data_IF_941607478822
#
_entry.id   IF_941607478822
#
_cell.length_a   1.000
_cell.length_b   1.000
_cell.length_c   1.000
_cell.angle_alpha   90.00
_cell.angle_beta   90.00
_cell.angle_gamma   90.00
#
_symmetry.space_group_name_H-M   'P 1'
#
loop_
_entity.id
_entity.type
_entity.pdbx_description
1 polymer ?
#
# COMPACT_ATOMS: atom_id res chain seq x y z
N UNK A 1 -12.77 -0.05 -8.83
CA UNK A 1 -13.91 -1.16 -8.58
C UNK A 1 -14.04 -1.95 -9.61
N UNK A 2 -14.13 -1.48 -11.24
CA UNK A 2 -14.05 -2.59 -12.33
C UNK A 2 -13.10 -3.80 -12.57
N UNK A 3 -11.94 -3.41 -11.90
CA UNK A 3 -11.00 -4.03 -11.88
C UNK A 3 -10.65 -5.28 -11.18
N UNK A 4 -11.34 -4.75 -9.51
CA UNK A 4 -11.58 -5.86 -8.99
C UNK A 4 -12.55 -7.00 -9.43
N UNK A 5 -13.86 -6.57 -9.48
CA UNK A 5 -14.82 -7.32 -10.62
C UNK A 5 -14.15 -8.49 -11.45
N UNK A 6 -13.56 -7.76 -12.39
CA UNK A 6 -12.59 -8.41 -13.69
C UNK A 6 -12.22 -9.32 -13.21
N UNK A 7 -11.04 -9.06 -11.69
CA UNK A 7 -10.27 -10.31 -11.13
C UNK A 7 -11.42 -11.40 -10.65
N UNK A 8 -12.37 -11.14 -10.04
CA UNK A 8 -13.47 -11.69 -9.84
C UNK A 8 -13.93 -13.05 -10.89
N UNK A 9 -14.03 -12.40 -12.01
CA UNK A 9 -14.50 -13.16 -13.28
C UNK A 9 -13.07 -13.68 -13.75
N UNK A 10 -11.98 -13.87 -13.43
CA UNK A 10 -11.11 -14.27 -14.00
C UNK A 10 -10.59 -15.01 -13.34
N UNK A 11 -10.81 -15.19 -12.00
CA UNK A 11 -10.61 -16.01 -11.04
C UNK A 11 -11.87 -17.07 -11.09
N UNK A 12 -13.15 -16.58 -11.43
CA UNK A 12 -14.03 -17.65 -12.05
C UNK A 12 -14.03 -18.64 -13.09
N UNK A 13 -13.34 -17.89 -13.94
CA UNK A 13 -12.86 -18.35 -15.02
C UNK A 13 -12.17 -19.50 -15.09
N UNK A 14 -11.04 -19.07 -14.20
CA UNK A 14 -10.06 -20.54 -14.04
C UNK A 14 -10.74 -21.81 -13.07
N UNK A 15 -11.79 -21.77 -12.22
CA UNK A 15 -12.72 -22.62 -11.56
C UNK A 15 -13.28 -23.28 -12.33
N UNK A 16 -14.36 -22.60 -13.37
CA UNK A 16 -15.10 -23.03 -14.38
C UNK A 16 -15.03 -22.61 -16.03
N UNK A 17 -14.02 -23.56 -16.50
CA UNK A 17 -13.48 -22.80 -17.74
C UNK A 17 -14.07 -23.07 -18.83
N UNK A 18 -15.36 -23.90 -18.80
CA UNK A 18 -16.51 -24.05 -19.55
C UNK A 18 -17.78 -22.49 -20.00
N UNK A 19 -17.06 -21.85 -19.29
CA UNK A 19 -18.11 -20.21 -18.92
C UNK A 19 -17.68 -19.24 -20.05
N UNK A 20 -18.37 -18.40 -20.44
CA UNK A 20 -17.88 -17.46 -21.72
C UNK A 20 -17.11 -16.07 -20.96
N UNK A 21 -16.86 -16.32 -19.90
CA UNK A 21 -16.45 -14.79 -19.01
C UNK A 21 -15.05 -14.69 -19.98
N UNK A 22 -14.11 -14.82 -20.81
CA UNK A 22 -13.26 -14.79 -21.40
C UNK A 22 -13.43 -13.65 -22.07
N UNK A 23 -14.94 -13.67 -23.17
CA UNK A 23 -15.22 -12.84 -23.84
C UNK A 23 -15.52 -11.36 -23.32
N UNK A 24 -15.98 -11.41 -22.18
CA UNK A 24 -16.49 -10.65 -20.99
C UNK A 24 -15.17 -9.52 -21.14
N UNK A 25 -14.04 -10.27 -20.10
CA UNK A 25 -12.87 -9.75 -19.78
C UNK A 25 -11.81 -8.96 -21.23
N UNK A 26 -11.94 -9.67 -22.26
CA UNK A 26 -11.76 -8.91 -23.60
C UNK A 26 -11.91 -7.83 -24.27
N UNK A 27 -13.60 -7.58 -23.91
CA UNK A 27 -14.24 -6.49 -24.07
C UNK A 27 -14.07 -5.46 -23.03
N UNK A 28 -14.37 -6.24 -21.87
CA UNK A 28 -13.39 -5.12 -20.65
C UNK A 28 -12.53 -4.21 -20.81
N UNK A 29 -11.37 -5.07 -21.40
CA UNK A 29 -9.74 -4.86 -21.48
C UNK A 29 -10.15 -3.51 -22.27
N UNK A 30 -10.56 -3.88 -23.87
CA UNK A 30 -10.30 -3.39 -24.58
C UNK A 30 -11.37 -2.18 -24.57
N UNK A 31 -12.20 -1.88 -23.95
CA UNK A 31 -12.93 -0.76 -23.20
C UNK A 31 -11.95 0.39 -22.39
N UNK A 32 -10.71 -0.48 -21.53
CA UNK A 32 -10.24 0.37 -20.73
C UNK A 32 -8.80 1.13 -20.91
N UNK A 33 -8.30 0.45 -21.68
CA UNK A 33 -7.29 0.15 -22.54
C UNK A 33 -6.33 1.79 -22.97
N UNK A 34 -7.63 2.01 -24.15
CA UNK A 34 -7.04 3.54 -24.24
C UNK A 34 -6.91 4.62 -23.43
N UNK A 35 -7.77 4.80 -22.20
CA UNK A 35 -8.13 5.41 -21.60
C UNK A 35 -5.97 5.44 -20.55
N UNK A 36 -5.97 3.74 -20.54
CA UNK A 36 -4.57 3.66 -19.80
C UNK A 36 -3.39 4.35 -20.75
N UNK A 37 -3.67 4.64 -21.73
CA UNK A 37 -2.62 4.82 -22.59
C UNK A 37 -2.25 6.08 -22.50
N UNK A 38 -3.45 7.08 -22.61
CA UNK A 38 -3.03 8.57 -22.37
C UNK A 38 -3.03 9.04 -20.86
N UNK A 39 -2.63 8.16 -20.02
CA UNK A 39 -2.60 8.65 -18.14
C UNK A 39 -1.01 7.84 -17.73
N UNK A 40 -0.49 7.59 -18.71
CA UNK A 40 1.20 7.18 -18.26
C UNK A 40 1.39 5.88 -18.11
N UNK A 41 0.04 4.87 -19.68
CA UNK A 41 0.12 3.84 -19.44
C UNK A 41 -0.52 3.03 -17.91
N UNK A 42 -1.31 3.86 -17.22
CA UNK A 42 -1.66 3.70 -16.07
C UNK A 42 -3.09 3.67 -16.02
N UNK A 43 -4.04 2.79 -15.74
CA UNK A 43 -5.31 3.08 -15.42
C UNK A 43 -5.64 3.92 -14.47
N UNK A 44 -6.94 5.73 -15.63
CA UNK A 44 -6.91 6.50 -14.39
C UNK A 44 -7.82 6.09 -13.54
N UNK A 45 -8.18 7.32 -12.60
CA UNK A 45 -9.04 6.63 -11.48
C UNK A 45 -10.65 6.54 -12.06
N UNK A 46 -11.22 7.48 -12.65
CA UNK A 46 -12.31 7.11 -12.89
C UNK A 46 -12.58 7.50 -14.83
N UNK A 47 -13.20 6.49 -14.85
CA UNK A 47 -13.88 6.60 -16.16
C UNK A 47 -15.37 7.09 -16.46
N UNK A 48 -15.71 7.19 -17.55
CA UNK A 48 -17.41 7.16 -18.04
C UNK A 48 -18.26 5.74 -18.50
N UNK A 49 -19.47 5.82 -18.65
CA UNK A 49 -19.78 4.24 -19.03
C UNK A 49 -18.59 3.79 -20.61
N UNK A 50 -18.67 4.93 -21.42
CA UNK A 50 -17.76 4.61 -22.35
C UNK A 50 -15.96 4.08 -22.01
N UNK A 51 -15.92 4.33 -21.10
CA UNK A 51 -13.99 4.26 -20.80
C UNK A 51 -13.60 5.31 -20.94
N UNK A 52 -13.97 7.12 -21.22
CA UNK A 52 -13.02 7.71 -21.08
C UNK A 52 -12.69 8.12 -19.83
N UNK A 53 -11.64 8.68 -19.91
CA UNK A 53 -11.06 9.02 -18.49
C UNK A 53 -11.55 10.20 -18.10
N UNK A 54 -11.96 10.18 -17.03
CA UNK A 54 -12.31 11.22 -15.98
C UNK A 54 -11.34 11.79 -15.06
N UNK A 55 -10.92 11.09 -14.64
CA UNK A 55 -9.53 11.83 -13.45
C UNK A 55 -8.44 10.80 -13.59
N UNK A 56 -7.47 11.87 -13.67
CA UNK A 56 -5.85 10.80 -13.84
C UNK A 56 -5.77 9.43 -13.20
N UNK A 57 -4.73 8.88 -12.62
CA UNK A 57 -4.19 8.23 -12.43
C UNK A 57 -4.23 8.68 -10.89
N UNK A 58 -4.49 7.55 -9.46
CA UNK A 58 -4.17 7.63 -8.48
C UNK A 58 -3.69 6.65 -7.62
N UNK A 59 -2.97 6.75 -6.58
CA UNK A 59 -2.31 6.14 -5.69
C UNK A 59 -3.05 5.10 -4.96
N UNK A 60 -4.40 5.48 -4.39
CA UNK A 60 -5.21 4.57 -3.77
C UNK A 60 -5.75 3.52 -4.70
N UNK A 61 -6.45 4.19 -5.88
CA UNK A 61 -6.77 3.24 -7.10
C UNK A 61 -5.32 2.35 -7.57
N UNK A 62 -4.58 2.55 -8.13
CA UNK A 62 -3.37 2.23 -8.51
C UNK A 62 -3.21 1.02 -7.63
N UNK A 63 -3.06 1.56 -6.12
CA UNK A 63 -2.41 0.22 -5.14
C UNK A 63 -3.62 -0.94 -5.28
N UNK A 64 -4.94 -0.79 -5.98
CA UNK A 64 -5.97 -1.75 -5.71
C UNK A 64 -5.58 -2.50 -7.11
N UNK A 65 -5.51 -1.93 -8.50
CA UNK A 65 -5.43 -2.32 -9.30
C UNK A 65 -4.37 -3.35 -10.01
N UNK A 66 -2.49 -2.67 -9.33
CA UNK A 66 -1.78 -4.03 -9.25
C UNK A 66 -2.26 -4.82 -8.35
N UNK A 67 -2.68 -4.64 -7.44
CA UNK A 67 -3.13 -6.04 -7.16
C UNK A 67 -3.93 -7.21 -7.41
N UNK A 68 -4.92 -6.73 -8.21
CA UNK A 68 -5.37 -7.33 -8.55
C UNK A 68 -5.80 -7.69 -10.11
N UNK A 69 -5.05 -6.99 -10.99
CA UNK A 69 -4.83 -6.98 -12.54
C UNK A 69 -4.23 -8.27 -12.84
N UNK A 70 -3.22 -8.58 -12.14
CA UNK A 70 -2.76 -9.80 -12.50
C UNK A 70 -3.33 -10.68 -12.53
N UNK A 71 -4.54 -11.28 -12.09
CA UNK A 71 -4.92 -11.99 -12.43
C UNK A 71 -6.00 -12.24 -14.16
N UNK A 72 -6.30 -11.16 -14.10
CA UNK A 72 -6.85 -10.87 -15.42
C UNK A 72 -5.63 -10.94 -16.48
N UNK A 73 -4.44 -10.64 -16.65
CA UNK A 73 -3.30 -10.68 -16.72
C UNK A 73 -2.95 -12.02 -17.28
N UNK A 74 -3.07 -12.92 -16.39
CA UNK A 74 -2.63 -14.48 -16.18
C UNK A 74 -3.82 -15.52 -17.22
N UNK A 75 -5.16 -14.93 -17.01
CA UNK A 75 -6.62 -15.43 -17.99
C UNK A 75 -6.35 -15.12 -19.36
N UNK A 76 -5.86 -13.63 -19.60
CA UNK A 76 -6.01 -13.28 -20.91
C UNK A 76 -5.42 -13.16 -21.66
N UNK A 77 -3.70 -13.23 -20.99
CA UNK A 77 -2.31 -13.33 -21.73
C UNK A 77 -1.25 -14.30 -21.59
N UNK A 78 -1.40 -14.55 -20.04
CA UNK A 78 -0.76 -15.99 -19.70
C UNK A 78 0.32 -15.59 -19.11
N UNK A 79 0.42 -14.29 -19.05
CA UNK A 79 2.36 -13.59 -18.14
C UNK A 79 1.53 -12.35 -17.37
N UNK A 80 2.40 -11.85 -17.08
CA UNK A 80 1.95 -10.21 -16.01
C UNK A 80 2.71 -8.94 -17.05
N UNK A 81 2.05 -8.18 -16.97
CA UNK A 81 2.64 -7.15 -17.63
C UNK A 81 3.51 -6.25 -16.50
N UNK A 82 4.92 -6.71 -16.36
CA UNK A 82 5.76 -6.31 -15.94
C UNK A 82 5.76 -4.96 -15.76
N UNK A 83 5.67 -4.29 -16.97
CA UNK A 83 5.74 -2.97 -17.64
C UNK A 83 4.76 -1.48 -16.28
N UNK A 84 3.53 -2.16 -16.56
CA UNK A 84 3.08 -1.59 -15.43
C UNK A 84 3.61 -1.45 -14.08
N UNK A 85 3.53 -2.36 -13.57
CA UNK A 85 4.54 -2.27 -12.26
C UNK A 85 5.79 -1.29 -12.41
N UNK A 86 6.40 -1.62 -12.88
CA UNK A 86 7.50 -0.36 -13.26
C UNK A 86 6.79 1.07 -13.60
N UNK A 87 6.00 1.07 -14.30
CA UNK A 87 5.33 2.48 -14.29
C UNK A 87 4.39 3.13 -13.23
N UNK A 88 3.62 2.27 -12.61
CA UNK A 88 3.59 2.51 -11.10
C UNK A 88 4.39 2.68 -9.80
N UNK A 89 5.52 1.85 -9.61
CA UNK A 89 6.66 2.38 -8.70
C UNK A 89 7.14 3.42 -9.23
N UNK A 90 7.41 3.87 -10.80
CA UNK A 90 8.22 5.31 -11.03
C UNK A 90 7.15 6.37 -10.54
N UNK A 91 5.80 6.44 -10.94
CA UNK A 91 4.93 7.39 -10.47
C UNK A 91 4.28 7.70 -9.81
N UNK A 92 4.67 6.69 -8.57
CA UNK A 92 3.70 6.34 -7.07
C UNK A 92 4.42 6.05 -5.94
N UNK A 93 5.18 5.04 -6.14
CA UNK A 93 6.08 5.13 -5.01
C UNK A 93 7.52 6.33 -4.71
N UNK A 94 7.14 6.52 -3.37
CA UNK A 94 8.33 7.18 -3.13
C UNK A 94 9.35 6.97 -1.99
N UNK A 95 10.45 7.44 -1.65
CA UNK A 95 11.53 7.11 -1.27
C UNK A 95 12.43 8.39 -0.36
N UNK A 96 11.88 8.49 0.82
CA UNK A 96 12.39 10.08 1.44
C UNK A 96 12.52 9.80 2.55
N UNK A 97 13.57 10.09 3.44
CA UNK A 97 14.24 10.24 4.54
C UNK A 97 14.28 8.10 5.12
N UNK A 98 14.30 7.79 4.13
CA UNK A 98 14.47 6.08 4.56
C UNK A 98 13.34 5.35 5.01
N UNK A 99 12.36 6.12 4.01
CA UNK A 99 10.88 6.06 4.44
C UNK A 99 10.29 5.29 3.15
N UNK A 100 9.32 4.81 2.50
CA UNK A 100 8.57 4.32 1.60
C UNK A 100 7.41 4.48 1.37
N UNK A 101 6.47 5.23 0.46
CA UNK A 101 5.31 5.86 0.69
C UNK A 101 4.94 5.77 -0.67
N UNK A 102 4.06 5.36 -0.86
CA UNK A 102 2.97 6.07 -2.28
C UNK A 102 1.77 7.30 -1.98
N UNK A 103 2.64 8.08 -3.32
CA UNK A 103 2.12 9.82 -3.83
C UNK A 103 0.44 9.11 -3.62
N UNK A 104 -0.78 9.90 -3.23
CA UNK A 104 -1.89 9.76 -3.79
C UNK A 104 -2.09 10.48 -5.40
N UNK A 105 -1.18 11.38 -5.73
CA UNK A 105 -1.51 11.88 -6.77
C UNK A 105 -0.01 11.85 -7.54
N UNK A 106 0.15 11.68 -8.99
CA UNK A 106 1.31 11.43 -9.66
C UNK A 106 2.50 12.14 -9.06
N UNK A 107 3.60 12.17 -9.33
CA UNK A 107 4.94 12.40 -8.78
C UNK A 107 4.89 13.84 -9.26
N UNK A 108 5.10 15.47 -9.07
CA UNK A 108 4.70 16.29 -9.93
C UNK A 108 3.32 17.45 -9.84
N UNK A 109 2.25 16.29 -9.24
CA UNK A 109 1.38 16.86 -9.26
C UNK A 109 0.66 16.32 -7.87
N UNK A 110 0.29 17.55 -7.19
CA UNK A 110 -0.92 17.74 -5.92
C UNK A 110 -1.95 17.99 -6.35
N UNK A 111 -2.65 17.85 -5.15
CA UNK A 111 -4.64 17.51 -4.64
C UNK A 111 -5.29 17.23 -3.54
N UNK A 112 -6.32 17.38 -3.28
CA UNK A 112 -6.59 16.89 -2.00
C UNK A 112 -6.96 15.64 -1.21
N UNK A 113 -6.75 15.08 -0.47
CA UNK A 113 -7.31 13.96 0.66
C UNK A 113 -8.54 13.85 0.24
N UNK A 114 -9.16 12.77 0.06
CA UNK A 114 -10.35 12.17 0.12
C UNK A 114 -10.14 10.85 1.13
N UNK A 115 -11.71 10.47 1.26
CA UNK A 115 -11.79 9.08 2.11
C UNK A 115 -10.78 8.02 1.48
N UNK A 116 -10.67 7.58 0.12
CA UNK A 116 -9.78 6.67 -0.76
C UNK A 116 -8.46 6.77 -0.18
N UNK A 117 -8.09 7.85 -0.32
CA UNK A 117 -6.76 8.38 0.00
C UNK A 117 -6.22 8.59 1.37
N UNK A 118 -7.21 8.74 2.84
CA UNK A 118 -7.11 9.09 3.81
C UNK A 118 -6.37 10.20 3.93
N UNK A 119 -5.97 10.89 5.12
CA UNK A 119 -5.07 11.81 5.16
C UNK A 119 -3.82 11.22 4.70
N UNK A 120 -2.84 12.98 4.02
CA UNK A 120 -1.94 12.61 2.84
C UNK A 120 -0.48 13.66 3.91
N UNK A 121 0.24 12.92 4.19
CA UNK A 121 1.55 13.82 4.37
C UNK A 121 2.65 14.10 3.61
N UNK A 122 2.63 14.87 3.04
CA UNK A 122 3.84 15.61 2.44
C UNK A 122 3.02 14.81 0.42
N UNK A 123 2.03 14.30 0.35
CA UNK A 123 1.39 14.00 -0.62
C UNK A 123 1.25 12.64 -0.41
N UNK A 124 1.94 11.63 0.57
CA UNK A 124 2.08 10.55 0.77
C UNK A 124 0.69 9.80 1.10
N UNK A 125 -0.08 9.04 0.60
CA UNK A 125 -1.10 7.78 1.22
C UNK A 125 -0.93 7.21 1.67
N UNK A 126 -1.03 7.09 3.39
CA UNK A 126 -1.08 5.64 4.34
C UNK A 126 -1.63 4.50 3.83
N UNK A 127 -3.08 4.60 3.18
CA UNK A 127 -3.90 3.55 2.48
C UNK A 127 -3.35 3.48 1.47
N UNK A 128 -3.06 3.94 0.65
CA UNK A 128 -2.32 3.89 -0.44
C UNK A 128 -1.20 2.53 -0.46
N UNK A 129 -0.53 3.24 0.49
CA UNK A 129 1.03 2.20 0.52
C UNK A 129 0.84 1.12 1.68
N UNK A 130 -0.18 1.24 2.42
CA UNK A 130 -0.84 -0.42 3.03
C UNK A 130 -0.73 -1.17 1.88
N UNK A 131 -2.03 -0.99 1.62
CA UNK A 131 -2.51 -1.65 0.41
C UNK A 131 -1.50 -1.69 -1.21
N UNK A 132 -0.03 -0.91 -1.05
CA UNK A 132 0.67 -1.28 -1.95
C UNK A 132 1.42 -2.32 -1.61
N UNK A 133 1.93 -2.75 -0.19
CA UNK A 133 2.08 -3.86 0.59
C UNK A 133 2.03 -4.67 -0.56
N UNK A 134 -0.17 -5.35 -0.60
CA UNK A 134 -0.72 -6.04 -1.22
C UNK A 134 0.02 -6.66 -2.62
N UNK A 135 0.12 -5.38 -3.69
CA UNK A 135 0.36 -5.04 -4.98
C UNK A 135 1.94 -5.65 -4.70
N UNK A 136 2.71 -5.14 -4.40
CA UNK A 136 4.49 -5.50 -4.08
C UNK A 136 4.50 -7.51 -3.87
N UNK A 137 3.86 -7.92 -3.03
CA UNK A 137 3.62 -9.26 -2.72
C UNK A 137 2.98 -9.60 -4.11
N UNK A 138 1.83 -9.50 -4.52
CA UNK A 138 1.08 -10.22 -5.55
C UNK A 138 2.20 -10.00 -7.21
N UNK A 139 2.77 -9.50 -7.33
CA UNK A 139 4.02 -9.22 -8.58
C UNK A 139 4.94 -9.75 -7.97
N UNK A 140 5.39 -10.33 -6.86
CA UNK A 140 6.66 -10.46 -6.53
C UNK A 140 7.46 -9.29 -6.10
N UNK A 141 7.65 -8.09 -5.84
CA UNK A 141 8.94 -7.30 -5.63
C UNK A 141 8.80 -7.80 -4.11
N UNK A 142 9.57 -8.19 -3.22
CA UNK A 142 10.03 -9.27 -2.28
C UNK A 142 10.29 -7.37 -1.38
N UNK A 143 11.44 -6.66 -2.07
CA UNK A 143 12.36 -6.05 -1.64
C UNK A 143 11.09 -4.55 -1.03
N UNK A 144 9.97 -4.39 -2.23
CA UNK A 144 9.44 -3.18 -1.73
C UNK A 144 8.22 -3.70 -0.74
N UNK A 145 7.60 -5.28 -0.49
CA UNK A 145 6.88 -5.40 0.32
C UNK A 145 7.75 -5.51 1.81
N UNK A 146 8.75 -5.91 1.72
CA UNK A 146 9.06 -5.86 3.14
C UNK A 146 9.84 -4.56 3.63
N UNK A 147 9.88 -3.71 2.93
CA UNK A 147 10.23 -2.25 3.30
C UNK A 147 8.84 -1.81 3.90
N UNK A 148 7.55 -1.55 3.00
CA UNK A 148 6.25 -1.57 3.64
C UNK A 148 5.74 -2.05 4.44
N UNK A 149 5.83 -3.76 4.86
CA UNK A 149 5.46 -4.08 5.82
C UNK A 149 6.21 -3.85 7.67
N UNK A 150 7.72 -3.47 7.12
CA UNK A 150 8.21 -2.74 8.39
C UNK A 150 8.03 -1.81 9.07
N UNK A 151 7.61 -0.93 7.63
CA UNK A 151 6.97 0.55 7.89
C UNK A 151 5.35 0.62 8.81
N UNK A 152 4.75 -0.50 8.64
CA UNK A 152 3.59 -0.40 8.95
C UNK A 152 3.68 -1.44 10.45
N UNK A 153 4.68 -2.33 10.61
CA UNK A 153 4.92 -2.47 12.14
C UNK A 153 5.33 -0.93 13.35
N UNK A 154 6.58 0.23 12.19
CA UNK A 154 7.44 1.05 12.83
C UNK A 154 6.42 1.85 13.14
N UNK A 155 5.57 2.57 11.80
CA UNK A 155 4.72 3.52 12.35
C UNK A 155 3.08 3.32 12.62
N UNK A 156 2.43 2.13 12.40
CA UNK A 156 1.40 1.79 12.42
C UNK A 156 1.57 1.27 14.25
N UNK A 157 2.83 1.65 15.21
CA UNK A 157 2.68 1.46 16.45
C UNK A 157 1.60 0.29 17.11
N UNK A 158 2.23 -0.49 16.95
CA UNK A 158 1.32 -2.17 17.96
C UNK A 158 1.17 -1.97 18.52
N UNK A 159 -0.11 -2.35 19.04
CA UNK A 159 -0.25 -3.40 20.23
C UNK A 159 -0.49 -4.88 20.49
N UNK A 160 0.13 -5.57 21.11
CA UNK A 160 -0.34 -6.87 21.13
C UNK A 160 -0.94 -7.26 22.46
N UNK A 161 -2.86 -7.38 22.41
CA UNK A 161 -3.22 -8.11 23.55
C UNK A 161 -3.98 -10.09 23.26
N UNK A 162 -3.04 -10.72 24.52
CA UNK A 162 -3.22 -12.24 23.78
C UNK A 162 -2.99 -12.48 22.30
N UNK A 163 -3.83 -12.94 21.82
CA UNK A 163 -3.22 -13.30 20.55
C UNK A 163 -4.02 -12.63 19.20
N UNK A 164 -3.94 -11.11 19.81
CA UNK A 164 -4.70 -10.16 18.76
C UNK A 164 -3.47 -9.03 18.65
N UNK A 165 -3.28 -8.59 17.86
CA UNK A 165 -3.23 -7.64 17.12
C UNK A 165 -3.29 -6.47 16.39
N UNK A 166 -3.41 -5.15 17.31
CA UNK A 166 -3.86 -3.70 16.69
C UNK A 166 -3.03 -2.63 16.24
N UNK A 167 -3.21 -2.16 15.58
CA UNK A 167 -2.48 -0.61 14.95
C UNK A 167 -2.78 -0.11 15.06
N UNK A 168 -2.43 1.55 15.17
CA UNK A 168 -3.22 2.90 15.99
C UNK A 168 -3.68 2.34 17.36
N UNK A 169 -3.37 1.56 17.97
CA UNK A 169 -4.17 1.44 19.34
C UNK A 169 -5.23 0.65 19.42
N UNK A 170 -5.76 0.25 17.72
CA UNK A 170 -7.16 -0.17 17.32
C UNK A 170 -7.80 1.14 16.93
N UNK A 171 -7.71 2.18 17.02
CA UNK A 171 -8.47 3.59 16.60
C UNK A 171 -9.16 3.36 15.23
N UNK A 172 -8.38 2.43 14.31
CA UNK A 172 -8.32 2.28 12.31
C UNK A 172 -8.60 1.05 12.44
N UNK A 173 -9.66 -0.07 12.66
CA UNK A 173 -10.07 -0.97 12.39
C UNK A 173 -9.57 -2.02 11.00
N UNK A 174 -10.30 -0.91 9.77
CA UNK A 174 -10.29 -0.80 8.41
C UNK A 174 -8.42 -0.93 8.20
N UNK A 175 -7.37 -0.48 8.78
CA UNK A 175 -6.06 -0.50 8.65
C UNK A 175 -5.50 -1.80 9.03
N UNK A 176 -5.90 -2.09 9.98
CA UNK A 176 -5.66 -3.68 10.49
C UNK A 176 -6.17 -4.65 9.56
N UNK A 177 -7.65 -4.56 9.14
CA UNK A 177 -7.92 -5.63 8.11
C UNK A 177 -7.22 -5.40 6.52
N UNK A 178 -6.95 -4.23 5.86
CA UNK A 178 -6.32 -4.31 4.94
C UNK A 178 -4.62 -4.47 5.07
N UNK A 179 -4.44 -4.71 6.55
CA UNK A 179 -2.67 -5.03 6.55
C UNK A 179 -2.90 -6.57 6.64
N UNK A 180 -3.47 -7.32 7.36
CA UNK A 180 -3.95 -8.37 7.78
C UNK A 180 -4.05 -9.40 5.98
N UNK A 181 -5.40 -8.50 5.20
CA UNK A 181 -5.43 -8.92 3.70
C UNK A 181 -4.18 -8.98 3.07
N UNK A 182 -3.41 -8.04 3.31
CA UNK A 182 -2.21 -7.28 1.88
C UNK A 182 -0.99 -8.82 2.98
N UNK A 183 -1.09 -8.92 4.03
CA UNK A 183 -0.08 -9.91 4.33
C UNK A 183 -0.72 -11.59 4.29
N UNK A 184 -2.02 -11.82 3.54
CA UNK A 184 -2.44 -13.00 3.20
C UNK A 184 -1.91 -13.08 2.28
N UNK A 185 -1.81 -11.90 0.85
CA UNK A 185 -1.63 -11.81 -0.55
C UNK A 185 -0.32 -12.79 -1.33
N UNK A 186 -0.75 -13.78 -1.94
CA UNK A 186 -0.08 -14.68 -2.16
C UNK A 186 0.67 -14.01 -3.52
N UNK A 187 2.29 -14.06 -3.82
CA UNK A 187 2.98 -13.85 -5.17
C UNK A 187 2.12 -14.67 -6.14
N UNK A 188 2.38 -14.38 -7.39
CA UNK A 188 2.02 -15.08 -8.43
C UNK A 188 3.62 -15.84 -8.81
N UNK A 189 3.15 -16.76 -8.66
CA UNK A 189 4.60 -17.69 -8.80
C UNK A 189 5.34 -17.37 -9.86
N UNK A 190 6.61 -16.78 -9.79
CA UNK A 190 7.12 -16.45 -10.65
C UNK A 190 8.81 -15.95 -10.38
N UNK A 191 9.93 -15.91 -11.06
CA UNK A 191 11.09 -15.36 -10.50
C UNK A 191 11.04 -14.04 -10.02
N UNK A 192 11.92 -13.52 -9.48
CA UNK A 192 12.26 -12.25 -8.84
C UNK A 192 12.36 -11.25 -10.14
N UNK A 193 11.95 -10.09 -10.03
CA UNK A 193 12.08 -9.44 -11.36
C UNK A 193 13.37 -9.09 -10.90
N UNK A 194 14.07 -8.29 -12.63
CA UNK A 194 15.92 -7.92 -12.19
C UNK A 194 15.82 -6.41 -11.66
N UNK A 195 16.29 -6.25 -10.63
CA UNK A 195 15.99 -4.56 -10.08
C UNK A 195 15.98 -4.49 -8.66
N UNK A 196 15.88 -6.08 -8.00
CA UNK A 196 15.14 -5.47 -6.56
C UNK A 196 16.15 -5.81 -5.41
N UNK A 197 17.77 -4.92 -6.08
CA UNK A 197 18.88 -4.87 -5.40
C UNK A 197 18.29 -3.68 -4.41
N UNK A 198 18.80 -3.66 -3.56
CA UNK A 198 19.33 -2.98 -2.10
C UNK A 198 18.22 -2.68 -1.21
N UNK A 199 18.19 -3.75 -0.53
CA UNK A 199 17.28 -3.30 1.11
C UNK A 199 18.15 -1.70 1.53
N UNK A 200 18.08 -0.85 1.14
CA UNK A 200 18.22 0.09 1.93
C UNK A 200 18.07 0.05 3.62
N UNK A 201 19.22 0.14 3.61
CA UNK A 201 19.20 -0.17 5.39
C UNK A 201 18.10 1.19 6.00
N UNK A 202 17.08 1.05 6.29
CA UNK A 202 16.59 2.50 6.78
C UNK A 202 17.48 2.93 7.93
N UNK A 203 17.25 4.35 9.00
CA UNK A 203 17.46 4.81 10.16
C UNK A 203 16.35 4.23 11.03
N UNK A 204 15.82 2.80 10.87
CA UNK A 204 15.16 2.28 11.91
C UNK A 204 15.76 2.22 13.30
N UNK A 205 17.21 2.42 13.78
CA UNK A 205 17.45 2.73 14.73
C UNK A 205 17.66 4.18 15.43
N UNK A 206 17.65 5.04 14.24
CA UNK A 206 17.22 6.44 14.75
C UNK A 206 15.47 6.51 15.05
N UNK A 207 14.57 5.97 13.99
CA UNK A 207 13.58 6.30 14.40
C UNK A 207 13.00 5.87 15.62
N UNK A 208 13.29 4.36 15.92
CA UNK A 208 13.06 3.67 17.34
C UNK A 208 13.67 4.25 18.47
N UNK A 209 15.09 5.41 18.22
CA UNK A 209 15.34 5.94 19.17
C UNK A 209 14.52 6.95 19.31
N UNK A 210 13.94 7.85 18.63
CA UNK A 210 13.24 9.00 18.73
C UNK A 210 12.11 9.05 19.36
N UNK A 211 11.63 7.79 18.86
CA UNK A 211 10.35 7.15 19.30
C UNK A 211 10.07 6.88 20.67
N UNK A 212 11.04 6.15 21.14
CA UNK A 212 11.46 5.96 22.04
C UNK A 212 11.51 7.49 23.59
N UNK A 213 12.01 8.50 23.01
CA UNK A 213 12.30 9.71 23.05
C UNK A 213 11.65 9.76 24.63
N UNK A 214 9.85 10.39 23.90
CA UNK A 214 8.66 10.76 24.67
C UNK A 214 8.28 9.83 25.68
N UNK A 215 8.44 8.33 25.70
CA UNK A 215 8.19 7.43 26.97
C UNK A 215 9.82 7.80 27.65
N UNK A 216 10.56 7.66 27.49
CA UNK A 216 11.52 8.11 28.15
C UNK A 216 11.76 9.70 28.95
N UNK A 217 11.00 10.25 28.50
CA UNK A 217 10.96 11.54 29.20
C UNK A 217 9.66 11.59 30.25
N UNK A 218 8.68 11.21 29.58
CA UNK A 218 7.50 10.39 30.64
C UNK A 218 8.22 9.57 31.90
N UNK A 219 9.01 8.65 31.63
CA UNK A 219 9.14 7.98 33.14
C UNK A 219 10.56 9.26 34.04
N UNK A 220 11.09 9.93 33.15
CA UNK A 220 11.83 10.61 33.79
C UNK A 220 11.44 11.78 34.74
N UNK A 221 10.07 12.38 34.07
CA UNK A 221 9.01 12.87 34.68
C UNK A 221 8.40 12.43 35.86
N UNK A 222 8.08 11.41 35.88
CA UNK A 222 7.32 10.43 36.75
C UNK A 222 8.37 10.31 38.24
N UNK A 223 9.44 10.45 37.85
CA UNK A 223 10.56 9.70 38.66
C UNK A 223 10.53 11.33 39.74
N UNK A 224 10.96 12.49 38.99
CA UNK A 224 11.55 13.44 39.39
C UNK A 224 10.31 13.90 40.29
N UNK A 225 8.67 13.73 39.99
CA UNK A 225 7.42 13.90 40.62
C UNK A 225 7.28 12.58 41.92
N UNK A 226 8.24 11.78 42.11
CA UNK A 226 8.01 10.84 43.00
C UNK A 226 9.27 11.10 44.13
N UNK A 227 9.83 11.59 43.95
CA UNK A 227 11.23 12.10 45.08
C UNK A 227 10.30 13.40 46.10
N UNK A 228 9.71 13.08 46.96
CA UNK A 228 9.35 14.37 47.77
C UNK A 228 10.58 14.98 48.38
N UNK A 229 10.10 15.99 47.96
CA UNK A 229 11.30 17.28 49.15
C UNK A 229 11.26 17.16 50.40
N UNK A 230 12.45 16.69 51.14
CA UNK A 230 12.33 16.02 52.07
C UNK A 230 12.37 17.40 53.09
N UNK A 231 11.09 17.56 54.32
CA UNK A 231 10.75 18.91 54.65
C UNK A 231 11.24 18.46 55.94
N UNK A 232 13.23 18.56 56.31
CA UNK A 232 13.79 18.78 57.18
C UNK A 232 15.55 19.40 57.22
N UNK A 233 15.14 20.90 56.88
CA UNK A 233 16.56 21.73 57.53
C UNK A 233 15.57 22.77 57.93
N UNK A 234 14.82 23.30 59.04
CA UNK A 234 15.25 24.55 59.75
C UNK A 234 15.39 24.21 60.90
N UNK A 235 16.52 23.88 61.84
CA UNK A 235 16.78 24.34 63.29
C UNK A 235 16.42 25.83 63.73
#
# INVERSE_FOLDING_TARGET
>A
DTVVAASGLASAQRLMPHNQWLATLRKWQAAIQPAAESAHGLLPHRVTSSGAPLEGPRGSSQSIIQTFMPDVDLVLDGQLDAGRWQRFSEVFVVRELGLVGVREYPRGTAGRSDVDSGPLIAGVSASASVVTLAAARRVGDRALASALDREAELLGAPISLGAQKYYAFGLVPVGDAFLAWARGVAPVSMPAPPGSEASHRPFWELFLLLGSLPGLLGVFALRSLRHPSDPDSVR
#
